data_IF_537808683428
#
_entry.id   IF_537808683428
#
_cell.length_a   1.000
_cell.length_b   1.000
_cell.length_c   1.000
_cell.angle_alpha   90.00
_cell.angle_beta   90.00
_cell.angle_gamma   90.00
#
_symmetry.space_group_name_H-M   'P 1'
#
loop_
_entity.id
_entity.type
_entity.pdbx_description
1 polymer ?
#
# COMPACT_ATOMS: atom_id res chain seq x y z
N UNK A 1 -2.46 32.38 7.05
CA UNK A 1 -0.98 32.24 6.46
C UNK A 1 -0.95 30.88 6.53
N UNK A 2 -0.49 30.11 5.15
CA UNK A 2 -0.33 28.61 4.63
C UNK A 2 -0.92 27.39 6.42
N UNK A 3 -2.07 26.46 5.91
CA UNK A 3 -2.13 25.48 6.10
C UNK A 3 -0.91 24.55 5.69
N UNK A 4 0.16 24.00 6.16
CA UNK A 4 1.00 22.95 5.66
C UNK A 4 0.46 21.63 6.70
N UNK A 5 0.02 21.45 5.68
CA UNK A 5 -0.47 19.95 5.50
C UNK A 5 0.99 18.99 5.25
N UNK A 6 1.64 19.12 6.25
CA UNK A 6 2.94 18.19 5.78
C UNK A 6 2.11 16.44 5.65
N UNK A 7 1.96 16.04 4.52
CA UNK A 7 1.74 14.62 4.79
C UNK A 7 2.64 13.47 4.81
N UNK A 8 2.59 13.27 5.87
CA UNK A 8 3.38 12.29 6.82
C UNK A 8 2.82 11.13 5.69
N UNK A 9 4.41 9.92 5.72
CA UNK A 9 4.07 8.73 5.31
C UNK A 9 2.83 8.12 5.32
N UNK A 10 2.16 7.58 4.18
CA UNK A 10 0.97 6.73 4.87
C UNK A 10 1.77 5.48 5.97
N UNK A 11 0.95 5.49 7.37
CA UNK A 11 1.89 4.70 8.20
C UNK A 11 0.62 3.59 7.63
N UNK A 12 -0.75 3.29 7.23
CA UNK A 12 -1.40 2.20 6.71
C UNK A 12 -2.04 2.65 5.18
N UNK A 13 -2.37 1.86 4.37
CA UNK A 13 -2.97 1.86 3.04
C UNK A 13 -3.86 0.97 2.94
N UNK A 14 -4.94 1.35 2.69
CA UNK A 14 -5.93 0.88 2.13
C UNK A 14 -6.37 0.78 0.52
N UNK A 15 -6.58 -0.31 -0.24
CA UNK A 15 -6.86 -0.65 -1.55
C UNK A 15 -8.10 -0.93 -1.66
N UNK A 16 -8.70 -0.72 -2.79
CA UNK A 16 -10.42 -1.00 -2.90
C UNK A 16 -10.52 -0.92 -4.36
N UNK A 17 -9.43 -0.18 -5.43
CA UNK A 17 -9.32 -0.30 -7.03
C UNK A 17 -8.07 -0.95 -7.20
N UNK A 18 -7.60 -0.39 -8.57
CA UNK A 18 -6.17 -0.12 -9.00
C UNK A 18 -5.79 0.84 -8.60
N UNK A 19 -4.74 0.17 -8.15
CA UNK A 19 -3.12 1.02 -7.42
C UNK A 19 -2.12 0.88 -8.56
N UNK A 20 -1.57 1.23 -9.52
CA UNK A 20 -0.01 0.99 -10.40
C UNK A 20 0.82 2.38 -10.01
N UNK A 21 2.13 1.52 -9.26
CA UNK A 21 3.35 2.67 -9.00
C UNK A 21 4.11 2.19 -7.56
N UNK A 22 4.73 2.93 -7.21
CA UNK A 22 5.59 2.84 -5.70
C UNK A 22 4.81 3.43 -5.30
N UNK A 23 4.68 1.98 -3.83
CA UNK A 23 3.99 2.15 -3.03
C UNK A 23 4.95 1.75 -1.56
N UNK A 24 4.61 2.90 -0.90
CA UNK A 24 5.52 2.75 0.20
C UNK A 24 4.71 2.55 1.76
N UNK A 25 4.76 1.59 2.44
CA UNK A 25 3.79 1.51 3.73
C UNK A 25 4.94 1.39 5.18
N UNK A 26 4.71 1.75 5.75
CA UNK A 26 5.50 1.30 6.99
C UNK A 26 4.85 0.48 7.74
N UNK A 27 3.19 0.55 8.12
CA UNK A 27 2.60 -0.04 9.06
C UNK A 27 1.90 -1.25 8.01
N UNK A 28 0.36 -1.38 7.73
CA UNK A 28 -0.27 -2.45 7.41
C UNK A 28 -0.84 -1.70 5.97
N UNK A 29 -0.41 -2.48 5.25
CA UNK A 29 -1.28 -2.65 3.73
C UNK A 29 -2.47 -3.26 3.46
N UNK A 30 -3.79 -3.02 3.62
CA UNK A 30 -4.63 -3.85 3.75
C UNK A 30 -5.38 -4.01 1.92
N UNK A 31 -5.33 -5.35 0.81
CA UNK A 31 -5.78 -5.09 -0.55
C UNK A 31 -7.20 -5.49 -0.30
N UNK A 32 -8.42 -4.87 -0.88
CA UNK A 32 -9.26 -5.47 -0.22
C UNK A 32 -9.95 -6.36 -1.64
N UNK A 33 -10.90 -6.95 -1.20
CA UNK A 33 -11.50 -7.80 -2.65
C UNK A 33 -11.67 -7.46 -4.01
N UNK A 34 -11.70 -6.38 -4.02
CA UNK A 34 -11.78 -5.68 -5.79
C UNK A 34 -10.58 -5.20 -5.90
N UNK A 35 -9.40 -5.02 -5.05
CA UNK A 35 -8.24 -4.01 -4.93
C UNK A 35 -7.29 -4.89 -5.63
N UNK A 36 -7.08 -4.18 -6.67
CA UNK A 36 -5.39 -4.64 -7.64
C UNK A 36 -4.06 -3.81 -7.42
N UNK A 37 -3.53 -4.20 -7.05
CA UNK A 37 -1.67 -3.38 -6.54
C UNK A 37 -0.65 -3.72 -7.86
N UNK A 38 -0.04 -3.07 -8.45
CA UNK A 38 0.97 -3.39 -9.59
C UNK A 38 2.31 -2.76 -9.04
N UNK A 39 3.61 -2.90 -9.53
CA UNK A 39 4.34 -1.83 -9.35
C UNK A 39 5.52 -2.32 -7.95
N UNK A 40 6.27 -1.56 -7.76
CA UNK A 40 6.62 -1.76 -6.69
C UNK A 40 6.50 -1.54 -5.18
N UNK A 41 6.18 -2.14 -4.39
CA UNK A 41 5.11 -2.70 -3.06
C UNK A 41 6.18 -2.89 -1.85
N UNK A 42 6.93 -2.00 -0.75
CA UNK A 42 6.93 -2.06 0.38
C UNK A 42 6.42 -1.59 1.58
N UNK A 43 5.76 -2.64 2.34
CA UNK A 43 5.05 -2.61 3.23
C UNK A 43 5.69 -3.21 4.76
N UNK A 44 5.20 -2.76 5.95
CA UNK A 44 5.53 -3.58 7.18
C UNK A 44 4.70 -4.81 7.56
N UNK A 45 3.20 -4.59 7.47
CA UNK A 45 2.27 -5.87 7.46
C UNK A 45 1.57 -5.81 6.02
N UNK A 46 0.92 -6.83 5.45
CA UNK A 46 0.13 -7.18 4.45
C UNK A 46 -0.99 -8.03 5.29
N UNK A 47 -2.41 -7.42 4.69
CA UNK A 47 -3.40 -8.35 4.41
C UNK A 47 -4.05 -8.25 3.07
N UNK A 48 -4.91 -9.05 2.41
CA UNK A 48 -5.23 -9.72 0.97
C UNK A 48 -6.46 -10.49 1.16
N UNK A 49 -7.76 -9.69 1.30
CA UNK A 49 -8.91 -9.95 1.25
C UNK A 49 -9.14 -11.22 -0.17
N UNK A 50 -10.06 -11.82 0.10
CA UNK A 50 -10.29 -12.78 -0.83
C UNK A 50 -10.69 -12.39 -2.19
N UNK A 51 -10.12 -12.22 -3.45
CA UNK A 51 -10.40 -11.48 -4.68
C UNK A 51 -9.52 -10.52 -4.80
N UNK A 52 -8.54 -10.61 -4.10
CA UNK A 52 -7.64 -8.79 -4.00
C UNK A 52 -5.88 -9.11 -4.87
N UNK A 53 -5.58 -8.48 -5.45
CA UNK A 53 -4.68 -8.94 -6.27
C UNK A 53 -3.83 -8.33 -5.99
N UNK A 54 -2.15 -8.83 -5.99
CA UNK A 54 -1.07 -7.81 -6.00
C UNK A 54 -0.11 -8.46 -7.38
N UNK A 55 0.42 -7.39 -8.36
CA UNK A 55 1.43 -8.07 -9.20
C UNK A 55 2.86 -6.86 -9.09
N UNK A 56 4.03 -7.48 -9.33
CA UNK A 56 5.25 -6.87 -9.37
C UNK A 56 6.26 -7.34 -8.27
N UNK A 57 6.76 -6.48 -8.12
CA UNK A 57 8.06 -6.50 -6.71
C UNK A 57 7.53 -6.30 -5.46
N UNK A 58 7.29 -6.97 -4.80
CA UNK A 58 7.37 -6.90 -3.24
C UNK A 58 8.02 -7.11 -2.26
N UNK A 59 8.52 -5.81 -1.49
CA UNK A 59 9.35 -5.96 -0.48
C UNK A 59 9.14 -5.47 1.28
N UNK A 60 9.79 -6.72 2.10
CA UNK A 60 8.88 -6.29 3.18
C UNK A 60 9.80 -5.22 3.75
N UNK A 61 9.69 -4.67 5.02
CA UNK A 61 10.99 -3.54 6.03
C UNK A 61 11.59 -4.66 7.21
N UNK A 62 11.17 -6.11 6.71
CA UNK A 62 12.38 -6.93 8.01
C UNK A 62 14.40 -6.65 7.49
N UNK A 63 14.37 -5.73 8.45
CA UNK A 63 15.97 -5.94 8.00
C UNK A 63 16.25 -6.92 9.29
#
# INVERSE_FOLDING_TARGET
MASSTEKAPPQDADIQGCFAGNLVVRGRLLVRATGTVGGKIAYGEIEIERGGQISGEISDHTD
#
